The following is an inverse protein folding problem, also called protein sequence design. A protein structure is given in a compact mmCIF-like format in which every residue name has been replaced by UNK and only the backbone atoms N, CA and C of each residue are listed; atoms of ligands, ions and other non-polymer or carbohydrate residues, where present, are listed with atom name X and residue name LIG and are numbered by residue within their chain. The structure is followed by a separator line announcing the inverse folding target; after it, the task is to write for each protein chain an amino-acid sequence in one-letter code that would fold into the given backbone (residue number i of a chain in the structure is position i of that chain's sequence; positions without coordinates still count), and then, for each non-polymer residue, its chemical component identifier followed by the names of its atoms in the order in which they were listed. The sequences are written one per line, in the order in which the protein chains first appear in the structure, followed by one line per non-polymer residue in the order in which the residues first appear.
data_IF_770226576032
#
_entry.id   IF_770226576032
#
_cell.length_a   1.000
_cell.length_b   1.000
_cell.length_c   1.000
_cell.angle_alpha   90.00
_cell.angle_beta   90.00
_cell.angle_gamma   90.00
#
_symmetry.space_group_name_H-M   'P 1'
#
loop_
_entity.id
_entity.type
_entity.pdbx_description
1 polymer ?
#
# COMPACT_ATOMS: atom_id res chain seq x y z
N UNK A 1 -6.11 22.27 4.83
CA UNK A 1 -4.94 21.24 4.21
C UNK A 1 -4.94 20.27 4.71
N UNK A 2 -5.80 19.04 4.51
CA UNK A 2 -6.10 17.52 5.12
C UNK A 2 -5.87 17.00 4.26
N UNK A 3 -7.31 17.39 3.27
CA UNK A 3 -7.88 16.53 1.97
C UNK A 3 -6.72 16.01 1.27
N UNK A 4 -5.30 16.28 0.74
CA UNK A 4 -4.64 15.93 -0.21
C UNK A 4 -3.71 14.78 0.55
N UNK A 5 -3.88 14.62 1.66
CA UNK A 5 -3.54 13.38 2.70
C UNK A 5 -4.51 12.19 2.94
N UNK A 6 -5.71 12.78 2.01
CA UNK A 6 -6.96 11.38 1.94
C UNK A 6 -7.20 11.38 0.56
N UNK A 7 -6.99 12.06 0.29
CA UNK A 7 -7.02 11.91 -1.59
C UNK A 7 -6.15 11.56 -1.93
N UNK A 8 -4.89 11.53 -1.27
CA UNK A 8 -3.69 10.29 -1.83
C UNK A 8 -3.79 9.43 -1.32
N UNK A 9 -4.20 8.71 -0.21
CA UNK A 9 -4.81 7.68 0.27
C UNK A 9 -6.15 6.82 -0.74
N UNK A 10 -6.95 7.68 -1.05
CA UNK A 10 -7.70 6.87 -1.95
C UNK A 10 -7.21 6.47 -3.23
N UNK A 11 -6.24 7.49 -4.18
CA UNK A 11 -5.56 7.17 -5.18
C UNK A 11 -5.27 5.88 -5.02
N UNK A 12 -4.11 5.61 -4.14
CA UNK A 12 -3.44 4.43 -3.64
C UNK A 12 -4.27 3.21 -3.73
N UNK A 13 -5.35 3.18 -2.93
CA UNK A 13 -6.30 2.28 -3.05
C UNK A 13 -6.59 1.61 -4.41
N UNK A 14 -7.08 2.84 -5.61
CA UNK A 14 -7.30 2.58 -6.41
C UNK A 14 -6.14 2.23 -7.68
N UNK A 15 -5.25 2.80 -7.72
CA UNK A 15 -4.13 2.04 -8.30
C UNK A 15 -4.09 0.56 -7.83
N UNK A 16 -4.27 0.52 -6.48
CA UNK A 16 -3.79 -1.07 -6.12
C UNK A 16 -4.74 -1.93 -6.49
N UNK A 17 -5.98 -1.77 -6.65
CA UNK A 17 -6.59 -2.61 -7.54
C UNK A 17 -6.52 -2.60 -8.83
N UNK A 18 -6.15 -1.80 -9.63
CA UNK A 18 -6.09 -2.10 -10.91
C UNK A 18 -4.49 -2.88 -10.98
N UNK A 19 -3.21 -2.56 -10.18
CA UNK A 19 -2.30 -3.45 -10.44
C UNK A 19 -2.39 -5.26 -9.81
N UNK A 20 -3.20 -5.37 -9.23
CA UNK A 20 -3.83 -6.43 -8.98
C UNK A 20 -4.53 -6.70 -10.33
N UNK A 21 -5.46 -6.63 -10.73
CA UNK A 21 -5.77 -6.86 -12.02
C UNK A 21 -4.88 -7.30 -13.21
N UNK A 22 -4.41 -6.52 -13.27
CA UNK A 22 -3.39 -6.74 -14.61
C UNK A 22 -1.83 -6.92 -14.17
N UNK A 23 -1.65 -7.64 -12.60
CA UNK A 23 -0.46 -8.63 -12.13
C UNK A 23 -1.11 -10.00 -11.92
N UNK A 24 -2.80 -10.39 -12.34
CA UNK A 24 -2.90 -11.57 -12.41
C UNK A 24 -3.75 -11.56 -13.89
N UNK A 25 -3.84 -11.03 -15.03
CA UNK A 25 -3.67 -11.27 -15.98
C UNK A 25 -2.27 -11.74 -16.56
N UNK A 26 -1.27 -10.74 -16.01
CA UNK A 26 -0.09 -11.27 -16.53
C UNK A 26 0.11 -12.56 -16.18
N UNK A 27 0.07 -12.99 -15.35
CA UNK A 27 0.40 -13.87 -14.62
C UNK A 27 -0.10 -14.97 -15.29
N UNK A 28 -1.85 -15.35 -15.23
CA UNK A 28 -2.68 -15.73 -16.60
C UNK A 28 -1.69 -16.33 -17.63
N UNK A 29 -1.31 -15.14 -18.34
CA UNK A 29 -0.75 -15.21 -19.70
C UNK A 29 0.19 -15.65 -19.94
N UNK A 30 1.42 -15.76 -18.54
CA UNK A 30 2.62 -16.39 -18.57
C UNK A 30 2.40 -18.29 -18.93
N UNK A 31 1.22 -18.53 -18.03
CA UNK A 31 0.82 -19.78 -17.18
C UNK A 31 0.09 -20.52 -18.42
N UNK A 32 -0.24 -19.66 -19.56
CA UNK A 32 -0.49 -20.17 -20.53
C UNK A 32 0.44 -20.32 -21.55
N UNK A 33 1.33 -19.35 -21.79
CA UNK A 33 2.83 -19.23 -22.69
C UNK A 33 3.32 -20.38 -22.37
N UNK A 34 3.61 -20.75 -20.81
CA UNK A 34 4.59 -22.13 -20.44
C UNK A 34 4.13 -23.18 -20.30
N UNK A 35 2.54 -23.59 -20.87
CA UNK A 35 1.59 -24.63 -20.82
C UNK A 35 1.40 -25.16 -19.62
N UNK A 36 1.43 -24.53 -18.42
CA UNK A 36 1.68 -24.68 -16.98
C UNK A 36 -0.31 -24.78 -16.50
N UNK A 37 -0.38 -25.91 -15.97
CA UNK A 37 -1.54 -26.24 -15.92
C UNK A 37 -1.85 -24.97 -14.63
N UNK A 38 -3.06 -24.78 -14.61
CA UNK A 38 -3.74 -23.61 -13.63
C UNK A 38 -4.82 -24.26 -12.54
N UNK A 39 -5.26 -25.69 -13.09
CA UNK A 39 -6.13 -26.34 -12.11
C UNK A 39 -4.92 -26.84 -10.87
N UNK A 40 -6.02 -26.82 -9.19
CA UNK A 40 -5.64 -26.78 -8.06
C UNK A 40 -4.17 -27.95 -8.24
N UNK A 41 -3.33 -27.54 -8.18
CA UNK A 41 -2.25 -27.34 -7.16
C UNK A 41 -2.34 -28.47 -5.88
N UNK A 42 -2.50 -29.64 -6.06
CA UNK A 42 -2.69 -29.87 -4.49
C UNK A 42 -1.00 -30.05 -3.73
N UNK A 43 -1.42 -29.25 -2.89
CA UNK A 43 -0.32 -28.73 -2.17
C UNK A 43 0.02 -30.02 -1.16
N UNK A 44 1.38 -30.59 -1.06
CA UNK A 44 1.31 -31.79 0.17
C UNK A 44 1.42 -30.96 1.21
N UNK A 45 0.58 -30.38 1.76
CA UNK A 45 0.41 -30.10 3.22
C UNK A 45 -0.52 -31.26 3.74
N UNK A 46 0.35 -31.21 4.92
CA UNK A 46 -0.86 -32.42 5.95
C UNK A 46 -1.89 -31.96 6.60
N UNK A 47 -3.01 -32.74 6.31
CA UNK A 47 -4.26 -32.76 6.00
C UNK A 47 -5.07 -32.42 7.47
N UNK A 48 -5.26 -31.37 7.89
CA UNK A 48 -6.10 -31.47 9.47
C UNK A 48 -7.19 -32.09 9.15
N UNK A 49 -6.74 -32.39 10.76
CA UNK A 49 -8.56 -33.36 10.86
C UNK A 49 -10.18 -32.54 10.59
N UNK A 50 -10.50 -33.02 9.99
CA UNK A 50 -12.15 -32.28 9.07
C UNK A 50 -11.41 -31.60 7.93
N UNK A 51 -11.17 -31.28 7.07
CA UNK A 51 -10.54 -30.81 6.23
C UNK A 51 -11.17 -32.04 5.09
N UNK A 52 -11.77 -31.01 4.19
CA UNK A 52 -11.67 -32.53 2.91
C UNK A 52 -9.98 -32.37 1.57
N UNK A 53 -10.54 -32.84 1.03
CA UNK A 53 -9.14 -32.94 0.10
C UNK A 53 -8.88 -31.95 -0.45
N UNK A 54 -10.34 -31.38 -1.36
CA UNK A 54 -10.84 -29.95 -2.27
C UNK A 54 -10.36 -28.80 -1.28
N UNK A 55 -10.33 -28.96 0.33
CA UNK A 55 -10.22 -27.71 0.99
C UNK A 55 -8.85 -27.23 0.89
N UNK A 56 -7.58 -28.49 0.93
CA UNK A 56 -6.01 -28.40 1.03
C UNK A 56 -5.54 -28.03 -0.05
N UNK A 57 -6.14 -27.73 -1.53
CA UNK A 57 -5.53 -27.62 -2.56
C UNK A 57 -6.06 -25.70 -2.85
N UNK A 58 -5.44 -24.46 -3.28
CA UNK A 58 -5.45 -23.43 -3.05
C UNK A 58 -5.28 -23.48 -5.69
N UNK A 59 -6.04 -23.12 -5.80
CA UNK A 59 -5.52 -22.67 -7.43
C UNK A 59 -4.31 -22.02 -7.76
N UNK A 60 -4.07 -22.07 -8.53
CA UNK A 60 -2.74 -21.30 -8.73
C UNK A 60 -3.19 -20.08 -9.14
N UNK A 61 -4.13 -19.56 -9.41
CA UNK A 61 -4.65 -17.98 -9.25
C UNK A 61 -4.90 -17.90 -8.29
N UNK A 62 -5.30 -18.70 -7.27
CA UNK A 62 -5.80 -18.06 -5.85
C UNK A 62 -4.66 -18.37 -5.13
N UNK A 63 -3.05 -18.65 -5.69
CA UNK A 63 -1.94 -18.65 -5.02
C UNK A 63 -1.23 -17.24 -5.77
N UNK A 64 -1.74 -17.18 -6.58
CA UNK A 64 -1.18 -15.69 -7.03
C UNK A 64 -1.87 -14.69 -6.59
N UNK A 65 -2.82 -14.84 -6.56
CA UNK A 65 -3.75 -13.57 -5.84
C UNK A 65 -3.51 -13.19 -4.35
N UNK A 66 -3.66 -14.32 -3.71
CA UNK A 66 -2.99 -14.43 -2.21
C UNK A 66 -1.30 -14.07 -1.95
N UNK A 67 -0.74 -13.92 -2.49
CA UNK A 67 1.11 -13.80 -2.73
C UNK A 67 0.73 -11.92 -3.26
N UNK A 68 0.03 -11.55 -4.27
CA UNK A 68 0.57 -10.31 -4.71
C UNK A 68 -0.54 -9.37 -4.05
N UNK A 69 -1.70 -10.07 -3.46
CA UNK A 69 -2.37 -9.30 -2.19
C UNK A 69 -1.33 -9.17 -1.07
N UNK A 70 -1.04 -9.87 -0.36
CA UNK A 70 0.11 -10.07 0.91
C UNK A 70 1.08 -8.63 0.59
N UNK A 71 1.70 -9.01 -0.42
CA UNK A 71 3.09 -7.88 -0.72
C UNK A 71 2.71 -6.42 -1.04
N UNK A 72 1.13 -5.71 -1.50
CA UNK A 72 0.54 -4.74 -1.94
C UNK A 72 0.31 -4.43 -0.12
N UNK A 73 -0.70 -5.41 0.61
CA UNK A 73 -0.76 -4.94 1.77
C UNK A 73 -0.17 -4.28 2.61
N UNK A 74 0.75 -5.17 3.01
CA UNK A 74 2.21 -4.59 3.41
C UNK A 74 2.67 -3.46 2.88
N UNK A 75 3.11 -3.53 1.86
CA UNK A 75 3.49 -1.86 1.29
C UNK A 75 2.73 -0.49 1.52
N UNK A 76 1.21 -1.07 1.53
CA UNK A 76 0.37 0.06 1.72
C UNK A 76 -0.13 0.31 3.59
N UNK A 77 0.44 -0.92 4.04
CA UNK A 77 0.73 -0.42 5.67
C UNK A 77 1.92 0.49 6.02
N UNK A 78 3.23 -0.10 5.22
CA UNK A 78 4.62 1.23 5.30
C UNK A 78 3.97 2.57 4.89
N UNK A 79 3.08 2.12 3.65
CA UNK A 79 3.21 4.03 3.41
C UNK A 79 2.04 4.27 4.13
N UNK A 80 0.96 3.74 4.77
CA UNK A 80 -0.01 4.65 5.38
C UNK A 80 1.16 4.97 6.83
N UNK A 81 1.68 3.94 7.14
CA UNK A 81 2.38 4.27 8.56
C UNK A 81 3.19 5.64 8.50
N UNK A 82 3.69 5.51 7.19
CA UNK A 82 5.09 6.50 7.26
C UNK A 82 4.00 8.12 6.84
N UNK A 83 2.86 8.14 6.29
CA UNK A 83 2.31 9.39 6.46
C UNK A 83 1.50 9.68 7.61
N UNK A 84 1.38 8.93 8.01
CA UNK A 84 0.86 8.82 9.99
C UNK A 84 1.72 9.64 10.45
N UNK A 85 3.30 9.14 10.49
CA UNK A 85 4.29 9.53 10.88
C UNK A 85 4.77 11.38 10.79
N UNK A 86 3.76 11.57 9.44
CA UNK A 86 4.50 12.98 8.75
C UNK A 86 3.73 13.46 9.30
N UNK A 87 2.42 13.15 9.37
CA UNK A 87 0.89 13.93 9.59
C UNK A 87 1.18 14.69 11.45
N UNK A 88 1.62 13.40 12.01
CA UNK A 88 2.34 13.65 13.43
C UNK A 88 3.33 14.71 13.56
N UNK A 89 4.36 14.52 13.08
CA UNK A 89 5.26 15.55 12.94
C UNK A 89 4.86 16.98 12.08
N UNK A 90 4.36 17.27 10.83
CA UNK A 90 3.52 18.48 10.61
C UNK A 90 2.70 18.81 11.79
N UNK A 91 2.26 18.33 12.78
CA UNK A 91 0.74 18.75 13.50
C UNK A 91 2.04 19.18 14.51
N UNK A 92 3.09 18.86 15.32
CA UNK A 92 4.16 18.94 16.35
C UNK A 92 4.48 20.73 15.66
N UNK A 93 5.57 20.32 14.36
CA UNK A 93 6.20 21.57 14.10
C UNK A 93 5.53 22.58 13.76
N UNK A 94 4.69 22.46 12.73
CA UNK A 94 3.16 23.08 12.09
C UNK A 94 3.81 23.67 10.61
N UNK A 95 5.42 23.83 10.08
CA UNK A 95 6.03 24.42 9.25
C UNK A 95 6.20 23.42 8.25
N UNK A 96 5.99 22.02 8.38
CA UNK A 96 6.91 20.95 7.34
C UNK A 96 5.39 20.59 6.09
N UNK A 97 4.34 21.16 6.34
CA UNK A 97 3.53 20.86 5.44
C UNK A 97 2.99 22.07 4.88
N UNK A 98 3.03 23.19 5.79
CA UNK A 98 2.88 24.67 5.42
C UNK A 98 3.59 25.63 4.62
N UNK A 99 3.48 25.19 3.47
CA UNK A 99 4.45 25.52 2.06
C UNK A 99 4.63 27.16 1.88
N UNK A 100 2.95 27.84 1.86
CA UNK A 100 2.43 29.47 1.85
C UNK A 100 3.65 30.19 3.79
N UNK A 101 3.28 29.40 4.38
CA UNK A 101 3.85 29.82 5.48
C UNK A 101 5.24 30.09 6.40
N UNK A 102 5.72 29.15 5.23
CA UNK A 102 7.00 28.43 5.29
C UNK A 102 8.01 29.69 4.14
N UNK A 103 7.43 29.79 3.60
CA UNK A 103 7.95 31.11 1.97
C UNK A 103 7.60 32.35 2.14
N UNK A 104 6.47 32.55 3.26
CA UNK A 104 6.48 34.13 3.61
C UNK A 104 7.54 34.72 4.10
N UNK A 105 8.12 35.82 4.07
CA UNK A 105 9.36 36.30 4.05
C UNK A 105 9.43 37.57 5.13
N UNK A 106 7.73 37.53 5.28
CA UNK A 106 7.42 38.35 6.05
C UNK A 106 7.44 38.23 7.81
N UNK A 107 7.94 37.10 8.05
CA UNK A 107 7.89 35.86 9.32
C UNK A 107 9.27 36.06 9.62
N UNK A 108 10.40 37.02 9.30
CA UNK A 108 11.92 36.55 9.28
C UNK A 108 12.28 37.83 10.07
N UNK A 109 12.27 38.00 11.26
CA UNK A 109 13.02 39.16 11.55
C UNK A 109 11.91 39.98 12.54
N UNK A 110 11.32 39.88 13.31
CA UNK A 110 10.79 41.06 14.06
C UNK A 110 10.99 40.95 15.73
N UNK A 111 11.45 39.80 16.08
CA UNK A 111 11.70 39.23 17.40
C UNK A 111 13.12 39.79 17.71
N UNK A 112 14.30 40.76 17.31
CA UNK A 112 15.31 41.19 17.52
C UNK A 112 15.10 42.52 18.16
N UNK A 113 13.88 43.38 17.69
CA UNK A 113 13.78 44.35 18.44
C UNK A 113 13.04 44.88 19.80
N UNK A 114 13.73 44.32 20.53
CA UNK A 114 13.35 44.61 22.09
C UNK A 114 14.37 44.60 22.66
N UNK A 115 15.45 45.73 22.76
CA UNK A 115 16.07 46.28 23.75
C UNK A 115 17.47 47.27 23.79
N UNK A 116 16.42 48.69 24.05
CA UNK A 116 17.31 50.11 24.21
C UNK A 116 16.14 50.80 24.22
#
# INVERSE_FOLDING_TARGET
MFHDLESLATELVEIRDKLYEEAIEKAKSLCKKWDIDTKIRLRRRRKMPRELARDAGLSAECEISCVTKSIFDRLQHKICTRFTRLSVLNFKFRFLLDIENLLNKDNVDNDFEKKN
#
